data_IF_086710951369
#
_entry.id   IF_086710951369
#
_cell.length_a   1.000
_cell.length_b   1.000
_cell.length_c   1.000
_cell.angle_alpha   90.00
_cell.angle_beta   90.00
_cell.angle_gamma   90.00
#
_symmetry.space_group_name_H-M   'P 1'
#
loop_
_entity.id
_entity.type
_entity.pdbx_description
1 polymer ?
#
# COMPACT_ATOMS: atom_id res chain seq x y z
N UNK A 1 4.81 24.07 16.19
CA UNK A 1 6.04 23.87 15.78
C UNK A 1 6.45 21.91 16.11
N UNK A 2 5.58 21.72 15.73
CA UNK A 2 5.68 19.97 16.15
C UNK A 2 6.43 19.17 14.68
N UNK A 3 7.98 19.22 14.91
CA UNK A 3 8.63 18.34 14.42
C UNK A 3 8.15 17.36 14.25
N UNK A 4 7.50 16.61 13.36
CA UNK A 4 6.85 14.90 13.17
C UNK A 4 8.27 13.76 13.05
N UNK A 5 7.45 12.66 13.68
CA UNK A 5 8.48 11.46 14.29
C UNK A 5 8.93 10.67 12.59
N UNK A 6 8.77 11.90 11.79
CA UNK A 6 9.40 11.13 10.62
C UNK A 6 10.78 10.90 10.24
N UNK A 7 11.53 12.07 10.82
CA UNK A 7 12.69 11.81 11.03
C UNK A 7 13.62 10.94 11.00
N UNK A 8 13.01 9.93 12.47
CA UNK A 8 13.44 9.11 13.24
C UNK A 8 13.82 7.88 12.59
N UNK A 9 13.19 7.36 11.44
CA UNK A 9 12.55 6.28 10.61
C UNK A 9 13.94 6.27 9.31
N UNK A 10 14.68 7.69 9.32
CA UNK A 10 15.30 7.61 8.01
C UNK A 10 16.56 7.07 7.69
N UNK A 11 17.06 6.76 9.44
CA UNK A 11 18.52 6.54 9.82
C UNK A 11 19.29 4.93 9.85
N UNK A 12 18.03 4.28 9.36
CA UNK A 12 18.82 2.79 8.93
C UNK A 12 18.71 2.36 7.75
N UNK A 13 19.68 3.23 6.79
CA UNK A 13 19.97 2.89 5.52
C UNK A 13 21.31 1.95 6.01
N UNK A 14 21.10 0.88 5.11
CA UNK A 14 22.16 0.13 4.60
C UNK A 14 23.30 0.59 3.75
N UNK A 15 24.27 0.26 3.44
CA UNK A 15 24.82 0.88 2.52
C UNK A 15 24.25 0.85 0.90
N UNK A 16 24.79 1.68 -0.17
CA UNK A 16 24.02 2.44 -0.61
C UNK A 16 22.59 1.48 -1.63
N UNK A 17 22.88 -0.02 -1.12
CA UNK A 17 21.93 -0.64 -2.26
C UNK A 17 21.02 -1.46 -1.24
N UNK A 18 20.75 -1.56 0.02
CA UNK A 18 20.30 -1.87 1.09
C UNK A 18 19.01 -1.49 1.67
N UNK A 19 18.07 -0.99 2.15
CA UNK A 19 17.45 -0.59 2.44
C UNK A 19 16.94 -1.02 4.10
N UNK A 20 17.36 -2.17 4.59
CA UNK A 20 17.66 -2.69 5.90
C UNK A 20 18.35 -3.62 6.13
N UNK A 21 19.61 -3.47 7.35
CA UNK A 21 20.68 -4.40 7.09
C UNK A 21 20.46 -5.97 7.83
N UNK A 22 19.19 -6.02 7.88
CA UNK A 22 18.78 -7.14 7.98
C UNK A 22 18.71 -7.66 6.82
N UNK A 23 17.81 -7.36 5.50
CA UNK A 23 18.27 -7.81 4.03
C UNK A 23 20.12 -8.51 3.64
N UNK A 24 20.72 -7.25 4.21
CA UNK A 24 21.26 -7.56 3.58
C UNK A 24 22.65 -8.63 4.31
N UNK A 25 22.52 -9.34 5.35
CA UNK A 25 22.76 -10.21 6.06
C UNK A 25 22.23 -11.75 5.84
N UNK A 26 21.13 -11.56 5.47
CA UNK A 26 20.29 -12.57 4.79
C UNK A 26 21.07 -13.00 3.59
N UNK A 27 21.03 -11.92 2.61
CA UNK A 27 21.44 -11.62 1.64
C UNK A 27 22.99 -12.08 1.35
N UNK A 28 24.14 -11.72 2.32
CA UNK A 28 25.16 -12.64 1.84
C UNK A 28 25.38 -13.71 3.14
N UNK A 29 24.27 -14.27 3.68
CA UNK A 29 24.35 -15.24 4.39
C UNK A 29 23.78 -16.52 2.87
N UNK A 30 22.95 -16.60 2.56
CA UNK A 30 22.66 -17.29 1.58
C UNK A 30 23.76 -17.49 0.38
N UNK A 31 24.13 -16.17 0.04
CA UNK A 31 25.45 -16.36 -0.82
C UNK A 31 26.67 -17.01 -0.31
N UNK A 32 26.60 -16.80 0.43
CA UNK A 32 28.32 -17.65 1.52
C UNK A 32 27.77 -19.17 1.03
N UNK A 33 26.01 -18.86 1.91
CA UNK A 33 25.86 -21.03 1.98
C UNK A 33 26.41 -21.24 0.26
N UNK A 34 25.44 -20.71 -0.74
CA UNK A 34 25.88 -21.73 -1.73
C UNK A 34 27.12 -20.80 -2.70
N UNK A 35 28.34 -20.28 -2.39
CA UNK A 35 29.59 -20.26 -2.40
C UNK A 35 30.30 -21.58 -1.65
N UNK A 36 29.57 -21.80 -0.49
CA UNK A 36 30.14 -22.96 -0.33
C UNK A 36 30.44 -24.35 -0.34
N UNK A 37 28.56 -24.68 -1.02
CA UNK A 37 28.09 -25.62 -1.73
C UNK A 37 28.45 -25.76 -2.94
N UNK A 38 28.47 -24.52 -3.70
CA UNK A 38 28.90 -25.31 -5.22
C UNK A 38 30.76 -25.01 -5.10
N UNK A 39 31.42 -24.79 -4.17
CA UNK A 39 32.81 -24.59 -3.99
C UNK A 39 32.77 -26.54 -3.54
N UNK A 40 32.42 -26.53 -2.64
CA UNK A 40 31.90 -28.67 -2.27
C UNK A 40 31.80 -29.42 -3.55
N UNK A 41 30.60 -29.08 -4.00
CA UNK A 41 30.38 -30.12 -5.39
C UNK A 41 31.60 -29.67 -6.43
N UNK A 42 31.88 -28.27 -6.25
CA UNK A 42 33.63 -28.12 -7.21
C UNK A 42 34.62 -29.28 -6.81
N UNK A 43 35.00 -30.30 -6.13
CA UNK A 43 35.50 -31.20 -6.08
C UNK A 43 35.29 -32.25 -6.54
N UNK A 44 34.19 -33.28 -6.44
CA UNK A 44 33.77 -34.16 -7.18
C UNK A 44 33.77 -34.28 -8.85
N UNK A 45 32.98 -33.09 -9.31
CA UNK A 45 32.99 -32.50 -10.75
C UNK A 45 34.53 -32.38 -11.26
N UNK A 46 35.82 -31.89 -10.81
CA UNK A 46 37.18 -31.60 -11.19
C UNK A 46 37.91 -33.15 -11.22
N UNK A 47 37.10 -33.89 -10.24
CA UNK A 47 37.72 -35.11 -10.59
C UNK A 47 37.28 -36.02 -11.44
N UNK A 48 36.23 -35.95 -11.68
CA UNK A 48 35.67 -36.51 -12.84
C UNK A 48 35.61 -35.76 -14.26
N UNK A 49 36.17 -34.70 -14.36
CA UNK A 49 36.68 -34.20 -15.40
C UNK A 49 38.71 -34.30 -15.94
N UNK A 50 38.86 -34.66 -14.88
CA UNK A 50 40.14 -34.56 -14.59
C UNK A 50 40.95 -32.95 -14.79
N UNK A 51 40.73 -32.40 -14.28
CA UNK A 51 40.86 -30.81 -13.64
C UNK A 51 41.68 -30.93 -12.03
N UNK A 52 42.72 -30.19 -11.88
CA UNK A 52 42.58 -29.71 -10.55
C UNK A 52 41.83 -29.54 -9.33
N UNK A 53 41.35 -29.80 -8.43
CA UNK A 53 40.50 -29.86 -7.58
C UNK A 53 40.20 -28.32 -6.84
N UNK A 54 41.72 -27.48 -7.15
CA UNK A 54 41.55 -25.89 -6.68
C UNK A 54 40.51 -25.05 -7.89
N UNK A 55 41.10 -25.52 -9.24
CA UNK A 55 40.25 -24.90 -9.92
C UNK A 55 38.89 -24.78 -9.74
N UNK A 56 38.14 -26.43 -9.94
CA UNK A 56 37.02 -26.57 -9.78
C UNK A 56 36.25 -25.89 -8.38
N UNK A 57 37.15 -25.48 -7.34
CA UNK A 57 36.18 -24.84 -5.79
C UNK A 57 36.19 -23.86 -6.10
N UNK A 58 37.35 -23.06 -6.92
CA UNK A 58 37.44 -21.32 -7.83
C UNK A 58 36.16 -20.89 -8.11
N UNK A 59 35.99 -22.43 -9.27
CA UNK A 59 35.00 -21.93 -10.29
C UNK A 59 33.15 -22.04 -9.67
N UNK A 60 33.22 -23.07 -8.07
CA UNK A 60 31.96 -22.72 -7.58
C UNK A 60 31.88 -21.54 -6.72
N UNK A 61 32.94 -21.66 -5.79
CA UNK A 61 33.25 -20.22 -5.33
C UNK A 61 32.40 -18.80 -6.19
N UNK A 62 32.92 -18.16 -7.63
CA UNK A 62 32.78 -17.15 -8.01
C UNK A 62 30.99 -17.57 -8.45
N UNK A 63 30.83 -18.76 -8.98
CA UNK A 63 29.11 -19.42 -9.27
C UNK A 63 28.25 -19.23 -8.36
N UNK A 64 28.22 -19.35 -6.73
CA UNK A 64 27.62 -19.10 -6.07
C UNK A 64 27.50 -17.47 -5.44
N UNK A 65 28.59 -16.48 -5.84
CA UNK A 65 28.97 -15.48 -5.15
C UNK A 65 27.48 -14.76 -6.17
N UNK A 66 27.52 -15.46 -7.72
CA UNK A 66 26.58 -14.28 -8.18
C UNK A 66 24.82 -14.00 -7.36
N UNK A 67 24.65 -14.77 -6.76
CA UNK A 67 23.91 -14.53 -5.76
C UNK A 67 23.60 -13.24 -4.49
N UNK A 68 25.14 -12.41 -4.68
CA UNK A 68 24.87 -11.25 -3.98
C UNK A 68 24.20 -10.34 -4.92
N UNK A 69 23.98 -10.54 -6.36
CA UNK A 69 23.74 -9.51 -7.50
C UNK A 69 22.03 -10.03 -7.99
N UNK A 70 21.51 -10.74 -7.02
CA UNK A 70 20.08 -11.08 -7.07
C UNK A 70 19.12 -9.96 -6.95
N UNK A 71 19.01 -9.27 -6.24
CA UNK A 71 18.09 -8.08 -6.38
C UNK A 71 18.39 -7.44 -7.54
N UNK A 72 19.19 -6.65 -7.97
CA UNK A 72 19.66 -6.01 -9.69
C UNK A 72 19.51 -6.89 -10.60
N UNK A 73 20.07 -8.16 -10.82
CA UNK A 73 19.85 -9.48 -12.23
C UNK A 73 19.48 -10.10 -11.96
N UNK A 74 18.46 -10.61 -11.71
CA UNK A 74 17.40 -11.88 -11.18
C UNK A 74 18.05 -12.79 -12.50
N UNK A 75 17.69 -12.27 -13.67
CA UNK A 75 17.81 -12.83 -15.02
C UNK A 75 19.41 -13.87 -14.81
N UNK A 76 20.42 -13.18 -14.62
CA UNK A 76 21.24 -13.36 -14.92
C UNK A 76 21.64 -14.49 -13.56
N UNK A 77 21.29 -14.53 -12.44
CA UNK A 77 21.37 -15.05 -11.80
C UNK A 77 21.02 -17.22 -11.55
N UNK A 78 20.17 -16.70 -12.73
CA UNK A 78 19.13 -18.35 -12.81
C UNK A 78 19.98 -18.61 -14.46
N UNK A 79 20.42 -18.13 -15.52
CA UNK A 79 21.33 -18.09 -16.46
C UNK A 79 22.80 -18.66 -15.81
N UNK A 80 23.00 -17.92 -14.66
CA UNK A 80 24.08 -19.08 -14.37
C UNK A 80 23.76 -19.88 -13.33
N UNK A 81 22.76 -20.04 -12.78
CA UNK A 81 22.24 -21.59 -12.39
C UNK A 81 21.99 -22.33 -13.51
N UNK A 82 21.36 -22.27 -14.46
CA UNK A 82 21.13 -23.03 -15.87
C UNK A 82 22.91 -23.65 -16.38
N UNK A 83 23.60 -22.64 -16.51
CA UNK A 83 25.10 -22.87 -17.27
C UNK A 83 26.09 -23.87 -15.85
N UNK A 84 25.63 -23.85 -14.58
CA UNK A 84 26.30 -24.81 -13.70
C UNK A 84 25.69 -25.94 -13.76
N UNK A 85 24.92 -25.66 -13.85
CA UNK A 85 23.47 -27.18 -13.65
C UNK A 85 24.38 -28.38 -14.22
N UNK A 86 25.03 -28.79 -15.54
CA UNK A 86 25.73 -29.93 -16.26
C UNK A 86 26.82 -30.19 -15.14
N UNK A 87 27.53 -29.08 -14.42
CA UNK A 87 28.42 -29.54 -13.30
C UNK A 87 27.73 -30.37 -12.07
N UNK A 88 26.40 -30.42 -11.72
CA UNK A 88 25.66 -30.76 -10.59
C UNK A 88 26.15 -29.67 -9.50
N UNK A 89 26.76 -28.79 -10.08
CA UNK A 89 26.60 -27.42 -8.98
C UNK A 89 25.72 -26.61 -8.92
N UNK A 90 25.23 -26.26 -7.39
CA UNK A 90 24.42 -25.38 -7.61
C UNK A 90 22.88 -25.34 -7.51
N UNK A 91 22.99 -26.37 -6.80
CA UNK A 91 21.65 -26.88 -6.72
C UNK A 91 20.81 -25.76 -5.33
N UNK A 92 21.45 -24.96 -4.12
CA UNK A 92 20.86 -23.33 -3.81
C UNK A 92 21.05 -22.56 -4.89
N UNK A 93 21.79 -22.06 -5.46
CA UNK A 93 21.83 -21.24 -6.63
C UNK A 93 20.44 -21.42 -6.71
N UNK A 94 19.96 -22.67 -7.94
CA UNK A 94 18.82 -22.99 -8.86
C UNK A 94 17.55 -22.27 -8.08
N UNK A 95 17.40 -23.08 -6.27
CA UNK A 95 16.52 -23.32 -5.84
C UNK A 95 15.99 -21.60 -5.26
N UNK A 96 17.00 -20.76 -5.16
CA UNK A 96 17.17 -19.57 -4.27
C UNK A 96 16.99 -18.41 -5.75
N UNK A 97 17.44 -18.82 -7.11
CA UNK A 97 17.32 -17.81 -8.39
C UNK A 97 15.99 -18.32 -8.94
N UNK A 98 15.43 -19.14 -8.69
CA UNK A 98 14.15 -19.42 -9.30
C UNK A 98 13.40 -18.68 -8.24
N UNK A 99 13.26 -18.64 -7.00
CA UNK A 99 12.78 -18.01 -5.76
C UNK A 99 12.58 -16.46 -6.21
N UNK A 100 13.93 -15.94 -6.08
CA UNK A 100 14.36 -14.95 -6.64
C UNK A 100 13.66 -14.05 -7.99
N UNK A 101 13.47 -14.76 -9.15
CA UNK A 101 13.02 -14.76 -10.23
C UNK A 101 11.49 -14.29 -10.19
N UNK A 102 10.95 -15.19 -9.70
CA UNK A 102 9.54 -15.38 -9.68
C UNK A 102 9.29 -14.35 -8.37
N UNK A 103 9.70 -14.03 -7.47
CA UNK A 103 9.28 -12.98 -6.74
C UNK A 103 9.62 -11.59 -7.16
N UNK A 104 10.28 -11.48 -8.15
CA UNK A 104 10.43 -10.26 -8.55
C UNK A 104 9.19 -9.54 -9.76
N UNK A 105 9.57 -8.45 -10.16
CA UNK A 105 8.74 -7.38 -10.60
C UNK A 105 8.44 -8.15 -12.48
N UNK A 106 9.34 -8.98 -12.92
CA UNK A 106 9.41 -9.26 -13.96
C UNK A 106 8.30 -9.77 -14.41
N UNK A 107 8.23 -9.94 -16.26
CA UNK A 107 6.99 -10.08 -16.99
C UNK A 107 6.68 -11.58 -16.51
N UNK A 108 5.33 -12.30 -16.69
CA UNK A 108 5.19 -13.91 -16.17
C UNK A 108 5.63 -14.80 -17.70
N UNK A 109 5.91 -14.10 -18.54
CA UNK A 109 6.72 -14.47 -19.94
C UNK A 109 8.11 -15.08 -20.05
N UNK A 110 9.07 -14.13 -19.40
CA UNK A 110 9.87 -13.96 -18.69
C UNK A 110 10.34 -15.06 -17.86
N UNK A 111 9.58 -15.11 -16.71
CA UNK A 111 9.47 -16.32 -15.62
C UNK A 111 9.31 -17.73 -16.60
N UNK A 112 7.93 -17.77 -17.56
CA UNK A 112 8.07 -19.19 -17.63
C UNK A 112 9.25 -19.89 -18.63
N UNK A 113 9.70 -19.17 -19.45
CA UNK A 113 10.60 -19.56 -20.20
C UNK A 113 12.09 -19.87 -19.38
N UNK A 114 12.27 -18.75 -18.76
CA UNK A 114 13.81 -19.00 -17.63
C UNK A 114 13.06 -20.38 -16.64
N UNK A 115 12.39 -20.57 -16.31
CA UNK A 115 11.86 -21.77 -15.30
C UNK A 115 11.83 -22.85 -16.11
N UNK A 116 11.24 -23.04 -17.10
CA UNK A 116 10.96 -24.53 -18.45
C UNK A 116 12.68 -24.27 -19.29
N UNK A 117 14.14 -23.38 -18.91
CA UNK A 117 14.93 -23.86 -19.25
C UNK A 117 15.67 -24.37 -18.12
N UNK A 118 15.44 -23.74 -17.14
CA UNK A 118 15.89 -24.42 -15.73
C UNK A 118 15.71 -26.17 -16.04
N UNK A 119 14.06 -26.57 -15.69
CA UNK A 119 13.59 -27.48 -15.50
C UNK A 119 14.13 -28.68 -16.59
N UNK A 120 14.13 -28.35 -17.94
CA UNK A 120 14.57 -29.03 -18.61
C UNK A 120 16.27 -29.48 -18.00
N UNK A 121 16.91 -28.56 -18.33
CA UNK A 121 17.96 -28.22 -17.70
C UNK A 121 18.42 -29.37 -16.96
N UNK A 122 17.93 -29.58 -15.56
CA UNK A 122 17.55 -30.89 -14.36
C UNK A 122 17.47 -31.54 -15.20
N UNK A 123 16.12 -31.73 -15.71
CA UNK A 123 15.69 -32.66 -16.56
C UNK A 123 16.69 -34.09 -17.42
N UNK A 124 17.30 -33.09 -17.97
CA UNK A 124 18.44 -33.69 -19.21
C UNK A 124 19.54 -34.15 -18.14
N UNK A 125 20.34 -33.23 -17.19
CA UNK A 125 21.22 -33.79 -16.52
C UNK A 125 21.25 -34.83 -15.58
N UNK A 126 19.75 -34.71 -15.10
CA UNK A 126 19.69 -36.23 -14.30
C UNK A 126 19.25 -37.41 -14.90
N UNK A 127 18.74 -37.40 -15.84
CA UNK A 127 18.64 -38.72 -17.00
C UNK A 127 19.71 -38.83 -17.40
N UNK A 128 20.87 -38.35 -17.65
CA UNK A 128 21.88 -38.91 -18.12
C UNK A 128 23.27 -39.06 -16.80
N UNK A 129 22.55 -38.53 -15.81
CA UNK A 129 23.60 -39.50 -14.71
C UNK A 129 23.14 -40.47 -14.35
N UNK A 130 21.97 -40.40 -14.27
CA UNK A 130 21.24 -42.07 -13.62
C UNK A 130 21.25 -42.95 -14.53
N UNK A 131 21.70 -42.34 -15.71
CA UNK A 131 22.19 -43.57 -17.06
C UNK A 131 23.46 -44.03 -16.69
N UNK A 132 24.36 -43.10 -16.71
CA UNK A 132 25.79 -43.61 -16.12
C UNK A 132 25.98 -44.42 -14.91
N UNK A 133 25.67 -43.76 -13.42
CA UNK A 133 25.47 -44.81 -12.80
C UNK A 133 24.90 -45.99 -12.48
N UNK A 134 23.56 -46.08 -13.22
CA UNK A 134 23.46 -47.39 -13.52
C UNK A 134 24.27 -48.57 -14.84
N UNK A 135 24.69 -47.66 -15.18
CA UNK A 135 25.77 -48.41 -16.22
C UNK A 135 26.73 -49.09 -15.62
N UNK A 136 27.24 -48.06 -15.07
CA UNK A 136 28.59 -48.35 -14.01
C UNK A 136 28.39 -49.32 -12.65
N UNK A 137 27.43 -49.74 -12.06
CA UNK A 137 27.46 -50.85 -11.32
C UNK A 137 26.85 -52.00 -11.46
N UNK A 138 26.06 -52.40 -12.89
CA UNK A 138 25.88 -53.51 -13.87
C UNK A 138 24.05 -53.95 -12.83
N UNK A 139 23.78 -52.72 -12.65
CA UNK A 139 22.45 -52.65 -11.97
C UNK A 139 21.25 -52.84 -13.12
N UNK A 140 20.47 -53.95 -13.60
CA UNK A 140 18.93 -53.93 -14.35
C UNK A 140 18.23 -53.29 -13.16
N UNK A 141 17.66 -51.85 -13.61
CA UNK A 141 16.57 -51.40 -13.09
C UNK A 141 15.94 -51.10 -14.22
N UNK A 142 14.51 -51.41 -14.11
CA UNK A 142 13.53 -51.00 -15.65
C UNK A 142 13.72 -50.31 -16.32
N UNK A 143 13.79 -49.57 -17.58
CA UNK A 143 13.89 -48.81 -17.87
C UNK A 143 13.20 -47.61 -17.82
N UNK A 144 11.92 -47.58 -17.40
CA UNK A 144 10.79 -46.63 -16.72
C UNK A 144 11.22 -46.12 -15.29
N UNK A 145 12.31 -46.28 -14.73
CA UNK A 145 12.79 -45.94 -13.25
C UNK A 145 13.35 -44.08 -13.56
N UNK A 146 14.09 -44.98 -14.54
CA UNK A 146 15.38 -43.06 -14.92
C UNK A 146 14.30 -42.14 -15.54
N UNK A 147 13.56 -42.41 -16.39
CA UNK A 147 12.82 -40.93 -16.81
C UNK A 147 11.67 -40.09 -15.79
N UNK A 148 11.47 -41.87 -14.26
CA UNK A 148 10.50 -41.15 -13.84
C UNK A 148 11.49 -40.52 -12.28
N UNK A 149 12.13 -41.33 -12.25
CA UNK A 149 12.71 -40.36 -11.32
C UNK A 149 13.84 -39.04 -11.41
N UNK A 150 14.27 -38.94 -12.85
CA UNK A 150 14.11 -37.68 -13.46
C UNK A 150 13.12 -36.63 -13.36
N UNK A 151 12.40 -36.96 -14.18
CA UNK A 151 11.15 -36.07 -13.56
C UNK A 151 11.05 -35.70 -12.08
N UNK A 152 10.90 -36.61 -11.66
CA UNK A 152 10.13 -36.33 -9.97
C UNK A 152 11.18 -35.44 -9.09
N UNK A 153 12.13 -35.94 -9.48
CA UNK A 153 13.37 -34.82 -9.14
C UNK A 153 13.60 -33.70 -9.63
N UNK A 154 13.55 -33.02 -11.17
CA UNK A 154 13.37 -32.26 -11.68
C UNK A 154 12.20 -31.10 -11.51
N UNK A 155 11.02 -31.74 -10.99
CA UNK A 155 9.79 -31.39 -11.26
C UNK A 155 9.54 -30.94 -9.23
N UNK A 156 10.06 -31.51 -8.39
CA UNK A 156 10.31 -31.71 -7.27
C UNK A 156 11.34 -29.68 -6.22
N UNK A 157 12.23 -29.85 -7.36
CA UNK A 157 13.42 -28.87 -7.40
C UNK A 157 12.95 -27.96 -7.99
N UNK A 158 12.01 -27.68 -9.29
CA UNK A 158 11.66 -26.30 -9.78
C UNK A 158 10.05 -25.85 -9.01
N UNK A 159 9.28 -27.08 -8.84
CA UNK A 159 8.39 -26.46 -8.79
C UNK A 159 7.94 -25.35 -7.13
N UNK A 160 7.90 -25.80 -6.13
CA UNK A 160 7.80 -25.36 -4.50
C UNK A 160 8.84 -24.05 -4.71
N UNK A 161 10.24 -23.75 -5.27
CA UNK A 161 10.74 -22.37 -5.42
C UNK A 161 9.62 -21.29 -6.22
N UNK A 162 9.43 -22.27 -7.48
CA UNK A 162 8.32 -21.15 -8.29
C UNK A 162 7.09 -20.35 -8.05
N UNK A 163 6.39 -21.38 -7.27
CA UNK A 163 5.07 -21.36 -6.66
C UNK A 163 5.59 -20.43 -5.33
N UNK A 164 6.13 -20.57 -4.55
CA UNK A 164 6.38 -19.92 -3.14
C UNK A 164 6.58 -18.20 -3.71
N UNK A 165 7.57 -18.29 -4.83
CA UNK A 165 8.23 -16.87 -5.40
C UNK A 165 6.84 -16.34 -6.13
N UNK A 166 5.91 -16.98 -7.05
CA UNK A 166 4.89 -16.46 -7.44
C UNK A 166 3.96 -16.31 -6.31
N UNK A 167 3.58 -16.90 -5.73
CA UNK A 167 3.05 -16.35 -4.31
C UNK A 167 2.70 -15.20 -3.69
N UNK A 168 4.43 -15.13 -3.34
CA UNK A 168 5.01 -14.01 -2.49
C UNK A 168 5.01 -12.70 -3.35
N UNK A 169 5.14 -12.49 -4.63
CA UNK A 169 4.84 -11.88 -5.74
C UNK A 169 3.35 -11.38 -5.99
N UNK A 170 2.68 -12.12 -5.94
CA UNK A 170 1.15 -12.21 -5.75
C UNK A 170 0.64 -11.55 -4.58
N UNK A 171 1.00 -11.87 -3.67
CA UNK A 171 0.57 -11.32 -2.24
C UNK A 171 0.78 -9.71 -2.07
N UNK A 172 1.92 -9.83 -1.98
CA UNK A 172 2.93 -8.43 -2.45
C UNK A 172 1.94 -7.11 -2.97
N UNK A 173 1.63 -7.40 -4.34
CA UNK A 173 0.75 -7.07 -5.58
C UNK A 173 -0.91 -6.72 -4.84
N UNK A 174 -1.11 -7.63 -4.21
CA UNK A 174 -2.44 -7.57 -3.71
C UNK A 174 -2.66 -6.62 -1.98
N UNK A 175 -1.46 -6.43 -1.34
CA UNK A 175 -1.38 -5.84 -0.40
C UNK A 175 -0.95 -4.19 -0.88
N UNK A 176 -0.39 -4.03 -2.28
CA UNK A 176 -0.22 -2.77 -2.51
C UNK A 176 -1.67 -2.33 -2.65
N UNK A 177 -2.15 -2.88 -3.53
CA UNK A 177 -3.38 -2.82 -4.11
C UNK A 177 -4.61 -1.98 -3.02
N UNK A 178 -4.50 -3.43 -1.70
CA UNK A 178 -5.23 -2.87 -0.83
C UNK A 178 -4.57 -1.66 -0.09
N UNK A 179 -3.44 -1.12 0.19
CA UNK A 179 -3.08 -0.17 0.31
C UNK A 179 -3.66 1.28 -0.18
N UNK A 180 -3.11 1.11 -1.38
CA UNK A 180 -3.81 2.31 -2.26
C UNK A 180 -5.31 2.61 -2.28
N UNK A 181 -6.24 1.22 -2.17
CA UNK A 181 -7.62 1.61 -1.93
C UNK A 181 -7.81 1.63 -0.28
N UNK A 182 -6.95 1.73 0.64
CA UNK A 182 -7.34 2.33 2.00
C UNK A 182 -6.67 3.79 2.13
N UNK A 183 -5.97 4.36 1.76
CA UNK A 183 -5.89 5.93 1.49
C UNK A 183 -6.84 6.39 0.15
N UNK A 184 -6.97 5.63 -0.21
CA UNK A 184 -8.29 6.42 -1.70
C UNK A 184 -9.33 6.94 -0.75
N UNK A 185 -9.65 5.58 0.49
CA UNK A 185 -11.20 5.68 1.22
C UNK A 185 -10.83 6.81 2.14
N UNK A 186 -10.03 6.65 2.81
CA UNK A 186 -9.28 7.76 4.11
C UNK A 186 -9.45 9.20 3.29
N UNK A 187 -8.64 9.40 1.84
CA UNK A 187 -8.86 10.88 1.38
C UNK A 187 -10.38 11.12 1.08
N UNK A 188 -11.23 10.20 0.76
CA UNK A 188 -12.42 10.34 0.70
C UNK A 188 -13.06 10.54 1.34
N UNK A 189 -13.33 9.89 2.42
CA UNK A 189 -13.66 10.57 3.97
C UNK A 189 -13.38 12.07 4.47
N UNK A 190 -12.13 12.15 4.37
CA UNK A 190 -11.81 13.48 4.54
C UNK A 190 -12.60 14.60 4.12
N UNK A 191 -12.49 14.26 2.56
CA UNK A 191 -13.41 15.26 1.67
C UNK A 191 -14.40 15.29 2.30
N UNK A 192 -15.04 13.88 2.34
CA UNK A 192 -16.91 14.18 2.27
C UNK A 192 -16.87 14.79 4.50
N UNK A 193 -16.25 14.95 5.13
CA UNK A 193 -16.09 15.14 6.13
C UNK A 193 -15.76 16.93 6.34
N UNK A 194 -15.02 17.63 5.15
CA UNK A 194 -15.26 18.84 5.14
C UNK A 194 -15.94 19.30 4.05
N UNK A 195 -16.26 19.13 3.23
CA UNK A 195 -17.86 19.47 2.61
C UNK A 195 -19.16 19.00 3.45
N UNK A 196 -19.30 18.37 4.37
CA UNK A 196 -20.07 18.77 5.94
C UNK A 196 -20.24 19.51 6.83
N UNK A 197 -18.75 19.98 6.69
CA UNK A 197 -18.76 21.05 7.62
C UNK A 197 -18.59 22.43 7.02
N UNK A 198 -18.69 22.78 5.27
CA UNK A 198 -19.00 24.07 4.57
C UNK A 198 -20.39 23.95 4.48
N UNK A 199 -21.37 22.54 4.46
CA UNK A 199 -22.44 22.85 4.43
C UNK A 199 -23.09 23.35 5.42
N UNK A 200 -22.82 22.65 6.63
CA UNK A 200 -22.99 23.12 7.96
C UNK A 200 -23.08 24.61 8.20
N UNK A 201 -21.72 24.94 7.72
CA UNK A 201 -21.61 26.63 7.89
C UNK A 201 -22.25 27.26 6.87
N UNK A 202 -22.98 27.44 5.80
CA UNK A 202 -23.59 27.69 4.95
C UNK A 202 -24.99 27.44 5.08
N UNK A 203 -25.36 26.84 5.48
CA UNK A 203 -26.70 26.84 6.45
C UNK A 203 -27.19 27.14 7.91
N UNK A 204 -25.89 27.47 8.80
CA UNK A 204 -26.11 28.59 9.91
C UNK A 204 -25.77 29.98 9.41
N UNK A 205 -25.87 30.39 7.95
CA UNK A 205 -25.23 31.28 7.75
C UNK A 205 -26.59 32.32 7.02
N UNK A 206 -27.59 30.67 6.10
CA UNK A 206 -28.80 31.39 5.69
C UNK A 206 -29.31 31.16 6.47
N UNK A 207 -29.61 30.57 7.78
CA UNK A 207 -30.55 30.79 8.88
C UNK A 207 -30.39 31.98 9.54
N UNK A 208 -29.47 32.25 9.77
CA UNK A 208 -28.97 33.74 10.42
C UNK A 208 -29.25 35.25 9.04
N UNK A 209 -29.34 34.82 8.06
CA UNK A 209 -29.70 35.47 7.25
C UNK A 209 -31.80 35.84 7.21
N UNK A 210 -32.03 34.71 7.09
CA UNK A 210 -33.57 34.56 7.57
C UNK A 210 -33.97 35.37 8.69
N UNK A 211 -33.63 34.80 9.68
CA UNK A 211 -33.43 35.54 11.26
C UNK A 211 -33.63 37.20 11.18
N UNK A 212 -32.71 37.53 10.24
CA UNK A 212 -32.72 38.99 10.34
C UNK A 212 -33.37 39.55 9.34
N UNK A 213 -33.68 39.22 8.72
CA UNK A 213 -35.15 39.78 7.70
C UNK A 213 -36.56 39.26 8.36
N UNK A 214 -36.54 38.52 8.75
CA UNK A 214 -37.86 38.21 9.84
C UNK A 214 -38.10 39.24 10.72
N UNK A 215 -36.46 39.27 11.65
CA UNK A 215 -36.64 40.18 12.24
C UNK A 215 -36.90 41.94 11.98
N UNK A 216 -36.34 41.73 10.59
CA UNK A 216 -36.53 43.58 10.59
C UNK A 216 -38.13 43.81 9.65
N UNK A 217 -38.40 42.76 8.96
CA UNK A 217 -39.93 42.94 8.21
C UNK A 217 -41.14 42.67 9.95
N UNK A 218 -40.67 42.51 11.13
CA UNK A 218 -41.94 42.32 12.69
C UNK A 218 -41.47 43.86 12.90
N UNK A 219 -40.13 44.51 13.00
CA UNK A 219 -39.61 45.47 13.59
C UNK A 219 -40.41 46.56 12.56
N UNK A 220 -39.91 46.58 11.21
CA UNK A 220 -40.63 47.70 10.29
C UNK A 220 -42.18 47.63 10.01
N UNK A 221 -42.77 46.78 10.14
CA UNK A 221 -43.97 46.68 10.51
C UNK A 221 -44.84 47.51 11.38
N UNK A 222 -43.82 47.46 13.18
CA UNK A 222 -44.68 47.57 13.92
C UNK A 222 -44.23 48.91 14.55
N UNK A 223 -43.04 49.57 13.44
CA UNK A 223 -42.52 50.46 13.78
C UNK A 223 -43.07 51.53 12.60
N UNK A 224 -43.87 51.05 11.22
CA UNK A 224 -44.63 51.93 10.47
C UNK A 224 -46.13 52.47 11.33
N UNK A 225 -46.67 51.19 12.18
CA UNK A 225 -48.28 51.33 12.50
C UNK A 225 -47.58 52.42 14.09
N UNK A 226 -47.19 52.17 14.61
CA UNK A 226 -47.10 53.51 16.03
C UNK A 226 -46.61 54.62 14.90
N UNK A 227 -45.91 54.98 14.14
CA UNK A 227 -46.00 55.81 13.22
C UNK A 227 -47.53 56.56 12.71
N UNK A 228 -48.25 55.70 12.07
CA UNK A 228 -49.46 55.82 12.07
C UNK A 228 -50.44 56.37 13.24
N UNK A 229 -50.04 55.93 14.30
CA UNK A 229 -50.77 55.97 15.48
C UNK A 229 -50.72 57.46 15.84
N UNK A 230 -49.31 57.78 16.11
CA UNK A 230 -48.98 58.93 16.80
C UNK A 230 -49.30 59.90 15.33
N UNK A 231 -49.39 60.21 14.46
CA UNK A 231 -49.48 61.20 13.54
C UNK A 231 -51.15 61.03 13.63
N UNK A 232 -52.22 59.96 13.82
CA UNK A 232 -53.33 59.89 14.29
C UNK A 232 -53.88 61.03 15.42
N UNK A 233 -53.21 60.84 16.61
CA UNK A 233 -52.78 61.53 17.74
C UNK A 233 -52.68 62.82 17.79
N UNK A 234 -51.63 63.41 16.85
CA UNK A 234 -51.28 64.94 16.19
C UNK A 234 -53.05 65.46 15.60
N UNK A 235 -53.20 64.70 15.48
CA UNK A 235 -54.58 65.24 14.07
C UNK A 235 -55.74 65.63 15.56
N UNK A 236 -55.75 64.60 16.80
CA UNK A 236 -57.16 64.64 17.30
C UNK A 236 -56.69 65.46 18.65
N UNK A 237 -55.58 65.92 18.60
CA UNK A 237 -55.43 65.99 19.77
C UNK A 237 -56.10 67.50 20.29
N UNK A 238 -56.21 68.22 19.74
CA UNK A 238 -56.53 69.57 19.64
C UNK A 238 -58.32 69.58 19.81
N UNK A 239 -59.15 68.81 18.83
CA UNK A 239 -60.79 68.54 18.89
C UNK A 239 -60.92 67.78 20.00
N UNK A 240 -59.98 66.45 20.65
CA UNK A 240 -60.70 65.21 21.43
C UNK A 240 -59.61 64.79 22.20
N UNK A 241 -59.59 65.73 23.55
CA UNK A 241 -58.57 65.29 23.97
C UNK A 241 -58.33 64.15 24.97
N UNK A 242 -59.64 63.86 25.15
CA UNK A 242 -59.84 62.17 25.55
C UNK A 242 -59.05 61.06 24.63
N UNK A 243 -59.75 61.12 23.58
CA UNK A 243 -59.20 60.13 22.47
C UNK A 243 -57.70 60.14 22.13
N UNK A 244 -57.00 61.40 22.02
CA UNK A 244 -55.41 62.10 22.40
C UNK A 244 -55.09 60.94 23.67
N UNK A 245 -55.45 61.11 24.35
CA UNK A 245 -54.80 60.14 25.76
C UNK A 245 -55.04 58.73 25.41
N UNK A 246 -56.52 58.25 24.92
CA UNK A 246 -56.24 56.80 24.76
C UNK A 246 -55.22 56.21 23.48
N UNK A 247 -55.08 57.04 22.66
CA UNK A 247 -54.46 56.74 21.26
C UNK A 247 -52.52 57.01 21.76
N UNK A 248 -52.37 57.63 22.70
CA UNK A 248 -50.98 57.79 23.32
C UNK A 248 -50.47 56.62 24.18
N UNK A 249 -51.88 55.84 25.35
CA UNK A 249 -51.57 54.83 25.36
C UNK A 249 -51.33 53.72 24.89
N UNK A 250 -52.40 53.94 23.48
CA UNK A 250 -52.07 52.51 22.66
C UNK A 250 -50.43 52.34 22.15
N UNK A 251 -50.35 53.78 21.90
CA UNK A 251 -48.52 53.74 20.85
C UNK A 251 -47.71 53.10 22.51
N UNK A 252 -48.02 54.03 23.34
CA UNK A 252 -46.78 53.16 24.53
C UNK A 252 -46.98 51.76 24.67
N UNK A 253 -48.16 50.76 25.05
CA UNK A 253 -48.51 49.50 24.51
C UNK A 253 -47.96 48.91 23.54
N UNK A 254 -48.05 49.18 22.77
CA UNK A 254 -47.56 48.96 20.86
C UNK A 254 -45.92 48.48 21.05
N UNK A 255 -45.53 49.70 21.61
CA UNK A 255 -43.96 50.40 21.98
C UNK A 255 -43.30 49.04 23.04
N UNK A 256 -44.15 48.94 24.02
CA UNK A 256 -43.31 47.69 24.94
C UNK A 256 -43.45 46.27 24.29
N UNK A 257 -44.88 46.30 24.13
CA UNK A 257 -45.37 44.90 23.43
C UNK A 257 -43.95 44.12 21.98
N UNK A 258 -43.50 45.38 21.18
CA UNK A 258 -42.36 45.40 20.03
C UNK A 258 -41.48 44.96 21.18
N UNK A 259 -41.01 45.66 21.84
CA UNK A 259 -39.64 45.42 23.01
C UNK A 259 -39.54 44.06 23.74
N UNK A 260 -41.02 43.49 23.87
CA UNK A 260 -40.80 42.53 24.66
C UNK A 260 -40.56 40.87 23.63
N UNK A 261 -41.44 41.37 22.73
CA UNK A 261 -41.13 40.31 21.32
C UNK A 261 -39.60 40.07 20.64
N UNK A 262 -38.95 41.64 20.35
CA UNK A 262 -37.33 41.66 20.40
C UNK A 262 -36.65 40.70 21.34
N UNK A 263 -36.96 41.00 22.29
CA UNK A 263 -35.75 40.63 23.85
C UNK A 263 -36.45 38.92 23.98
N UNK A 264 -37.46 38.61 23.49
CA UNK A 264 -37.91 37.25 23.48
C UNK A 264 -37.05 36.56 22.27
N UNK A 265 -37.17 37.10 21.12
CA UNK A 265 -36.60 36.33 19.94
C UNK A 265 -35.08 36.50 20.02
N UNK A 266 -34.33 37.65 20.36
CA UNK A 266 -33.27 37.60 21.18
C UNK A 266 -32.47 36.77 22.15
N UNK A 267 -33.32 36.27 22.90
CA UNK A 267 -33.42 35.58 23.92
C UNK A 267 -32.93 33.67 23.97
N UNK A 268 -33.29 33.27 22.36
CA UNK A 268 -33.99 32.45 21.72
C UNK A 268 -32.39 31.96 21.28
N UNK A 269 -32.38 33.34 20.63
CA UNK A 269 -30.90 33.02 19.69
C UNK A 269 -29.26 32.72 21.01
N UNK A 270 -29.63 33.24 21.69
CA UNK A 270 -28.34 33.15 22.86
C UNK A 270 -28.32 32.64 24.17
N UNK A 271 -29.39 31.20 24.35
CA UNK A 271 -29.65 30.33 24.61
C UNK A 271 -28.83 28.99 23.82
N UNK A 272 -29.31 28.83 22.52
CA UNK A 272 -28.93 28.02 21.40
C UNK A 272 -27.81 28.66 20.54
N UNK A 273 -27.13 29.00 21.05
CA UNK A 273 -25.18 29.16 20.18
C UNK A 273 -24.63 28.63 21.98
#
# INVERSE_FOLDING_TARGET
MTATGEELVAARGGPWWWDRRRGAVLDVGLAVASAVECGWEGVPFARETGIPASVGVVFGLLAGSVLLVRRKWPIAVVLVGVAVTPAAMGFLLGIVGLYSLAASEVPRRIIGSLAGMQLVGVLVVMSVRLRQDLATEDVDVGDWLVPFASITTALGMTAPPLLLGLYVGARRRLMESLRERADSLERELQLLAERAEERAEWARGEERTRIAREMHDVVAHRVSLMVVHAAALQAVARKDPEKAVRNAALVGDMGRQALTELREMLGVLRSGG
#
